data_IF_808673282773
#
_entry.id   IF_808673282773
#
_cell.length_a   1.000
_cell.length_b   1.000
_cell.length_c   1.000
_cell.angle_alpha   90.00
_cell.angle_beta   90.00
_cell.angle_gamma   90.00
#
_symmetry.space_group_name_H-M   'P 1'
#
loop_
_entity.id
_entity.type
_entity.pdbx_description
1 polymer ?
#
# COMPACT_ATOMS: atom_id res chain seq x y z
N UNK A 1 -52.03 -9.18 -9.70
CA UNK A 1 -51.77 -8.07 -9.59
C UNK A 1 -50.53 -8.09 -8.50
N UNK A 2 -49.89 -7.53 -9.17
CA UNK A 2 -48.07 -7.45 -8.24
C UNK A 2 -47.68 -7.22 -6.88
N UNK A 3 -47.37 -7.58 -5.55
CA UNK A 3 -46.96 -7.09 -4.70
C UNK A 3 -45.43 -8.01 -4.64
N UNK A 4 -44.53 -7.91 -5.86
CA UNK A 4 -43.05 -7.73 -5.38
C UNK A 4 -42.98 -6.80 -4.72
N UNK A 5 -43.13 -6.63 -4.05
CA UNK A 5 -42.43 -5.10 -2.70
C UNK A 5 -40.74 -5.45 -2.50
N UNK A 6 -39.95 -5.54 -3.37
CA UNK A 6 -38.86 -4.86 -2.94
C UNK A 6 -37.36 -5.72 -1.96
N UNK A 7 -36.92 -6.70 -1.93
CA UNK A 7 -35.60 -6.68 -1.62
C UNK A 7 -34.63 -5.66 -1.97
N UNK A 8 -34.62 -5.45 -0.91
CA UNK A 8 -33.44 -4.06 -0.66
C UNK A 8 -31.98 -4.89 -0.86
N UNK A 9 -32.18 -4.23 -2.28
CA UNK A 9 -30.43 -4.62 -2.56
C UNK A 9 -29.61 -3.86 -2.37
N UNK A 10 -28.62 -3.66 -0.57
CA UNK A 10 -27.67 -3.52 -0.35
C UNK A 10 -27.19 -2.96 -1.64
N UNK A 11 -27.04 -1.73 -1.65
CA UNK A 11 -25.83 -0.94 -2.60
C UNK A 11 -24.83 -0.81 -2.31
N UNK A 12 -23.90 -1.41 -2.69
CA UNK A 12 -22.82 -2.05 -2.68
C UNK A 12 -22.08 -0.62 -2.84
N UNK A 13 -21.75 0.36 -1.91
CA UNK A 13 -20.44 1.45 -2.43
C UNK A 13 -19.44 1.37 -2.90
N UNK A 14 -19.35 0.74 -4.03
CA UNK A 14 -17.49 0.80 -4.49
C UNK A 14 -16.92 2.46 -4.07
N UNK A 15 -16.75 2.22 -2.78
CA UNK A 15 -15.75 3.55 -2.13
C UNK A 15 -14.61 3.22 -3.34
N UNK A 16 -14.71 4.37 -4.32
CA UNK A 16 -13.28 4.60 -5.05
C UNK A 16 -11.98 5.10 -3.59
N UNK A 17 -11.00 4.51 -4.30
CA UNK A 17 -9.92 4.89 -3.10
C UNK A 17 -9.69 6.13 -3.61
N UNK A 18 -9.93 7.14 -2.66
CA UNK A 18 -9.18 8.61 -2.90
C UNK A 18 -8.02 8.75 -2.44
N UNK A 19 -7.07 9.17 -3.68
CA UNK A 19 -5.53 9.16 -3.59
C UNK A 19 -5.41 11.13 -2.93
N UNK A 20 -4.42 11.03 -1.82
CA UNK A 20 -4.24 12.29 -1.41
C UNK A 20 -2.52 12.65 -1.99
N UNK A 21 -2.26 13.77 -1.54
CA UNK A 21 -0.82 14.04 -1.35
C UNK A 21 -0.23 14.56 -0.30
N UNK A 22 -0.39 14.06 0.76
CA UNK A 22 0.06 14.03 2.45
C UNK A 22 0.32 12.99 2.92
N UNK A 23 1.10 13.25 3.62
CA UNK A 23 2.26 13.01 4.49
C UNK A 23 1.42 10.95 5.09
N UNK A 24 0.64 11.89 6.07
CA UNK A 24 -0.59 10.88 6.88
C UNK A 24 -1.43 10.15 5.76
N UNK A 25 -1.72 10.60 4.38
CA UNK A 25 -2.01 9.29 3.78
C UNK A 25 -0.92 8.28 3.41
N UNK A 26 -0.29 8.70 3.19
CA UNK A 26 1.27 7.59 2.62
C UNK A 26 1.56 7.21 3.98
N UNK A 27 1.52 7.42 5.17
CA UNK A 27 1.64 6.55 6.00
C UNK A 27 0.32 5.39 6.22
N UNK A 28 -0.59 5.56 6.10
CA UNK A 28 -1.56 5.27 6.52
C UNK A 28 -1.84 3.99 5.12
N UNK A 29 -1.01 4.63 4.32
CA UNK A 29 -1.16 3.39 2.90
C UNK A 29 -0.25 2.03 3.68
N UNK A 30 1.34 2.74 4.20
CA UNK A 30 2.08 1.95 4.92
C UNK A 30 2.04 1.20 5.78
N UNK A 31 1.16 1.81 6.66
CA UNK A 31 0.51 0.70 7.27
C UNK A 31 -0.08 -0.58 7.22
N UNK A 32 -1.12 -0.22 5.91
CA UNK A 32 -2.45 -1.16 5.75
C UNK A 32 -1.61 -2.12 4.20
N UNK A 33 -0.42 -2.10 3.61
CA UNK A 33 0.34 -2.68 2.92
C UNK A 33 0.82 -3.88 3.54
N UNK A 34 -0.64 -5.34 2.97
CA UNK A 34 0.12 -6.72 3.63
C UNK A 34 1.84 -7.07 3.32
N UNK A 35 2.23 -6.58 2.29
CA UNK A 35 3.63 -6.67 2.25
C UNK A 35 4.84 -6.30 2.76
N UNK A 36 4.37 -5.10 4.02
CA UNK A 36 5.29 -3.92 4.73
C UNK A 36 6.47 -5.45 4.86
N UNK A 37 6.11 -6.37 5.96
CA UNK A 37 6.90 -7.06 6.41
C UNK A 37 8.28 -7.68 5.46
N UNK A 38 8.36 -7.68 4.30
CA UNK A 38 9.35 -7.96 3.28
C UNK A 38 10.17 -7.02 3.21
N UNK A 39 9.86 -5.70 3.72
CA UNK A 39 11.01 -4.49 4.07
C UNK A 39 12.32 -5.04 4.62
N UNK A 40 11.75 -5.40 5.91
CA UNK A 40 12.82 -5.92 6.89
C UNK A 40 13.37 -6.99 6.65
N UNK A 41 13.41 -7.71 5.34
CA UNK A 41 14.17 -9.15 4.36
C UNK A 41 15.50 -8.42 3.98
N UNK A 42 15.44 -7.32 3.64
CA UNK A 42 16.27 -6.70 2.75
C UNK A 42 17.78 -5.82 3.51
N UNK A 43 18.90 -5.30 3.03
CA UNK A 43 19.62 -4.53 3.35
C UNK A 43 19.57 -3.16 2.46
N UNK A 44 18.66 -2.43 3.16
CA UNK A 44 18.83 -0.84 2.15
C UNK A 44 20.25 -0.16 3.01
N UNK A 45 20.58 0.45 1.45
CA UNK A 45 21.63 1.51 1.33
C UNK A 45 21.33 2.74 2.67
N UNK A 46 22.77 3.38 3.01
CA UNK A 46 22.81 4.19 4.12
C UNK A 46 23.77 5.27 2.99
N UNK A 47 23.46 6.67 3.16
CA UNK A 47 24.78 7.49 2.43
C UNK A 47 24.98 8.76 3.46
N UNK A 48 26.23 8.17 4.41
CA UNK A 48 26.60 9.35 5.21
C UNK A 48 25.53 9.10 6.48
N UNK A 49 24.97 7.67 6.95
CA UNK A 49 24.51 7.11 7.86
C UNK A 49 23.13 7.69 7.60
N UNK A 50 22.22 8.07 6.72
CA UNK A 50 20.99 8.18 6.24
C UNK A 50 20.29 7.15 5.53
N UNK A 51 19.03 6.75 5.72
CA UNK A 51 18.59 6.00 4.61
C UNK A 51 18.19 6.67 3.19
N UNK A 52 18.22 6.40 2.49
CA UNK A 52 17.67 6.30 0.83
C UNK A 52 16.85 6.13 0.43
N UNK A 53 16.33 6.50 -0.89
CA UNK A 53 14.96 6.16 -1.39
C UNK A 53 15.69 5.50 -2.42
N UNK A 54 15.96 3.93 -2.56
CA UNK A 54 16.14 2.95 -3.40
C UNK A 54 14.99 2.83 -4.58
N UNK A 55 15.33 3.32 -5.32
CA UNK A 55 14.37 3.32 -7.18
C UNK A 55 14.75 2.48 -8.18
N UNK A 56 16.62 2.28 -8.05
CA UNK A 56 17.07 1.99 -8.82
C UNK A 56 16.97 -0.17 -9.04
N UNK A 57 16.03 -0.34 -8.13
CA UNK A 57 16.23 -1.88 -7.66
C UNK A 57 15.31 -2.57 -9.15
N UNK A 58 15.13 -1.93 -10.23
CA UNK A 58 15.53 -2.82 -11.77
C UNK A 58 16.65 -3.25 -12.31
N UNK A 59 17.87 -1.99 -11.87
CA UNK A 59 18.99 -2.70 -12.26
C UNK A 59 19.64 -3.28 -11.67
N UNK A 60 19.87 -3.10 -10.23
CA UNK A 60 20.40 -3.95 -9.00
C UNK A 60 19.46 -4.18 -8.22
N UNK A 61 18.75 -5.37 -7.86
CA UNK A 61 18.65 -5.80 -6.47
C UNK A 61 18.93 -5.64 -5.08
N UNK A 62 18.11 -5.39 -4.05
CA UNK A 62 18.74 -5.34 -2.79
C UNK A 62 19.12 -6.81 -2.53
N UNK A 63 20.43 -6.70 -1.81
CA UNK A 63 20.74 -7.88 -1.34
C UNK A 63 19.80 -8.44 0.12
N UNK A 64 18.84 -9.76 -0.11
CA UNK A 64 18.32 -10.53 0.83
C UNK A 64 19.36 -10.87 2.09
N UNK A 65 18.86 -10.59 3.41
CA UNK A 65 19.37 -11.03 4.79
C UNK A 65 19.70 -12.80 4.88
N UNK A 66 19.11 -13.21 4.11
CA UNK A 66 19.23 -14.41 4.06
C UNK A 66 20.15 -15.56 3.32
#
# INVERSE_FOLDING_TARGET
MNNKSIESRTFEKNIAMQFENTLAFAQNMDADDPLRKYRSEFHFPKVNGKPVIYFTGNSLGLQPKR
#
